data_IF_507171136543
#
_entry.id   IF_507171136543
#
_cell.length_a   1.000
_cell.length_b   1.000
_cell.length_c   1.000
_cell.angle_alpha   90.00
_cell.angle_beta   90.00
_cell.angle_gamma   90.00
#
_symmetry.space_group_name_H-M   'P 1'
#
loop_
_entity.id
_entity.type
_entity.pdbx_description
1 polymer ?
#
# COMPACT_ATOMS: atom_id res chain seq x y z
N UNK A 1 13.91 15.42 3.83
CA UNK A 1 14.80 16.54 3.06
C UNK A 1 14.82 17.41 3.81
N UNK A 2 14.18 18.17 4.55
CA UNK A 2 14.73 19.43 5.38
C UNK A 2 16.20 18.69 6.37
N UNK A 3 15.93 17.75 6.78
CA UNK A 3 16.97 16.72 7.76
C UNK A 3 18.46 17.61 7.22
N UNK A 4 18.36 16.90 5.49
CA UNK A 4 19.85 17.63 4.76
C UNK A 4 19.83 18.69 4.56
N UNK A 5 18.48 19.25 3.85
CA UNK A 5 18.40 20.59 3.26
C UNK A 5 18.18 22.15 3.94
N UNK A 6 18.02 22.08 5.44
CA UNK A 6 17.91 23.18 6.00
C UNK A 6 18.79 23.43 6.80
N UNK A 7 19.53 24.43 6.45
CA UNK A 7 20.94 25.44 7.28
C UNK A 7 20.55 25.37 8.77
N UNK A 8 21.90 25.10 9.50
CA UNK A 8 21.16 25.36 10.97
C UNK A 8 22.78 25.83 11.14
N UNK A 9 22.95 27.49 11.64
CA UNK A 9 24.01 27.97 11.77
C UNK A 9 24.59 27.70 13.55
N UNK A 10 23.78 27.19 14.14
CA UNK A 10 23.89 26.87 15.25
C UNK A 10 24.90 25.81 15.65
N UNK A 11 24.64 24.63 14.87
CA UNK A 11 25.08 23.31 14.90
C UNK A 11 26.29 23.17 13.55
N UNK A 12 26.58 24.42 12.59
CA UNK A 12 27.16 24.39 11.65
C UNK A 12 27.20 23.50 10.32
N UNK A 13 26.47 23.18 10.61
CA UNK A 13 25.43 21.66 9.39
C UNK A 13 24.89 22.74 8.43
N UNK A 14 25.69 22.77 6.64
CA UNK A 14 25.40 23.39 5.54
C UNK A 14 24.34 22.61 4.78
N UNK A 15 23.67 23.40 4.11
CA UNK A 15 22.60 22.17 3.08
C UNK A 15 23.34 21.68 1.83
N UNK A 16 22.67 20.25 1.32
CA UNK A 16 23.21 19.82 0.29
C UNK A 16 22.48 19.46 -0.43
N UNK A 17 21.95 18.99 -1.20
CA UNK A 17 23.69 18.99 -2.18
C UNK A 17 23.97 20.93 -3.28
N UNK A 18 23.02 21.68 -3.13
CA UNK A 18 23.25 23.01 -3.65
C UNK A 18 22.99 24.08 -2.77
N UNK A 19 23.88 23.67 -2.06
CA UNK A 19 24.00 24.93 -0.79
C UNK A 19 22.93 25.66 0.00
N UNK A 20 23.43 26.07 0.96
CA UNK A 20 22.53 27.00 2.27
C UNK A 20 21.25 28.07 1.65
N UNK A 21 21.41 28.19 0.22
CA UNK A 21 20.17 28.72 -0.25
C UNK A 21 19.47 27.78 -1.37
N UNK A 22 20.23 27.09 -2.12
CA UNK A 22 19.27 26.49 -3.27
C UNK A 22 18.65 25.35 -2.96
N UNK A 23 19.45 24.83 -1.68
CA UNK A 23 18.96 23.39 -1.71
C UNK A 23 17.13 23.41 -0.85
N UNK A 24 17.58 24.72 -0.01
CA UNK A 24 15.75 24.96 0.82
C UNK A 24 14.73 25.40 -0.65
N UNK A 25 14.97 25.99 -1.39
CA UNK A 25 14.25 26.20 -2.67
C UNK A 25 13.86 25.22 -3.35
N UNK A 26 14.81 24.15 -3.60
CA UNK A 26 14.39 23.08 -4.53
C UNK A 26 13.36 22.07 -3.51
N UNK A 27 14.05 21.95 -2.36
CA UNK A 27 12.95 21.27 -1.07
C UNK A 27 12.09 21.50 -1.39
N UNK A 28 11.43 22.79 -1.23
CA UNK A 28 10.54 23.10 -1.00
C UNK A 28 9.26 23.13 -2.54
N UNK A 29 9.51 23.29 -3.33
CA UNK A 29 9.45 23.17 -4.47
C UNK A 29 9.09 21.35 -4.80
N UNK A 30 10.00 20.61 -4.50
CA UNK A 30 9.41 19.17 -4.26
C UNK A 30 8.27 19.05 -3.84
N UNK A 31 8.38 19.50 -2.63
CA UNK A 31 7.36 19.13 -1.40
C UNK A 31 6.16 19.41 -1.86
N UNK A 32 5.71 21.00 -2.56
CA UNK A 32 4.30 21.36 -3.28
C UNK A 32 4.64 20.52 -4.32
N UNK A 33 5.16 20.33 -5.20
CA UNK A 33 4.78 19.34 -6.50
C UNK A 33 4.38 17.99 -5.62
N UNK A 34 5.22 17.11 -4.74
CA UNK A 34 4.50 15.87 -4.06
C UNK A 34 3.38 16.05 -3.92
N UNK A 35 2.69 17.37 -2.79
CA UNK A 35 1.59 17.34 -2.62
C UNK A 35 0.58 17.59 -3.50
N UNK A 36 0.83 18.37 -5.00
CA UNK A 36 0.00 18.47 -5.66
C UNK A 36 -0.32 17.09 -6.14
N UNK A 37 0.63 16.64 -6.63
CA UNK A 37 0.46 15.10 -7.17
C UNK A 37 -0.32 13.76 -6.15
N UNK A 38 0.11 13.65 -4.77
CA UNK A 38 -0.66 12.94 -3.92
C UNK A 38 -2.25 13.39 -4.05
N UNK A 39 -2.34 15.22 -4.09
CA UNK A 39 -3.96 15.30 -4.12
C UNK A 39 -4.68 14.71 -5.21
N UNK A 40 -4.02 15.06 -6.75
CA UNK A 40 -4.80 14.89 -7.89
C UNK A 40 -4.38 13.15 -7.72
N UNK A 41 -4.07 12.27 -7.21
CA UNK A 41 -4.25 10.68 -6.63
C UNK A 41 -6.06 10.50 -6.47
N UNK A 42 -5.86 11.45 -5.25
CA UNK A 42 -7.70 10.96 -4.71
C UNK A 42 -8.03 11.71 -5.55
N UNK A 43 -8.19 12.50 -6.37
CA UNK A 43 -9.10 13.00 -7.30
C UNK A 43 -9.28 12.05 -8.78
N UNK A 44 -8.21 11.40 -8.83
CA UNK A 44 -8.66 10.30 -10.03
C UNK A 44 -8.86 8.92 -9.06
N UNK A 45 -8.67 8.61 -7.93
CA UNK A 45 -9.32 7.53 -7.58
C UNK A 45 -10.77 7.80 -6.91
N UNK A 46 -11.28 8.33 -7.24
CA UNK A 46 -12.71 8.53 -6.65
C UNK A 46 -13.23 8.55 -8.51
N UNK A 47 -12.87 8.38 -9.45
CA UNK A 47 -14.12 8.76 -10.39
C UNK A 47 -13.60 8.09 -11.60
N UNK A 48 -12.33 7.84 -11.70
CA UNK A 48 -11.46 7.52 -13.42
C UNK A 48 -10.97 5.72 -12.83
N UNK A 49 -11.21 4.68 -13.46
CA UNK A 49 -10.55 3.26 -13.63
C UNK A 49 -9.25 3.96 -14.47
N UNK A 50 -7.78 3.38 -13.83
CA UNK A 50 -6.97 3.57 -14.32
C UNK A 50 -6.50 3.63 -15.87
N UNK A 51 -7.30 2.55 -16.41
CA UNK A 51 -7.03 2.68 -17.77
C UNK A 51 -8.14 3.65 -18.62
N UNK A 52 -8.43 4.66 -17.91
CA UNK A 52 -9.19 5.83 -18.23
C UNK A 52 -8.41 7.26 -18.80
N UNK A 53 -7.55 7.51 -17.84
CA UNK A 53 -6.40 8.13 -17.24
C UNK A 53 -5.06 7.81 -17.22
N UNK A 54 -4.42 6.71 -18.45
CA UNK A 54 -3.44 6.05 -18.20
C UNK A 54 -2.53 7.46 -18.17
N UNK A 55 -2.45 8.49 -18.96
CA UNK A 55 -1.20 9.28 -19.05
C UNK A 55 -1.02 9.95 -17.71
N UNK A 56 -2.21 10.65 -17.02
CA UNK A 56 -1.51 11.14 -15.50
C UNK A 56 -1.43 10.51 -14.99
N UNK A 57 -1.56 9.41 -15.03
CA UNK A 57 -0.85 7.93 -13.91
C UNK A 57 0.34 7.93 -14.20
N UNK A 58 0.83 7.70 -15.60
CA UNK A 58 2.54 7.67 -15.75
C UNK A 58 3.03 8.91 -15.61
N UNK A 59 2.34 10.01 -15.63
CA UNK A 59 3.13 11.39 -15.14
C UNK A 59 3.86 11.16 -13.80
N UNK A 60 2.13 10.64 -12.89
CA UNK A 60 2.52 10.62 -11.45
C UNK A 60 3.73 9.48 -11.49
N UNK A 61 3.64 8.99 -11.95
CA UNK A 61 4.70 7.88 -11.66
C UNK A 61 5.85 8.47 -11.93
N UNK A 62 6.42 9.30 -12.69
CA UNK A 62 7.48 9.57 -12.95
C UNK A 62 8.25 10.57 -11.98
N UNK A 63 7.00 11.54 -11.70
CA UNK A 63 7.16 12.26 -10.43
C UNK A 63 7.64 11.64 -9.36
N UNK A 64 6.73 10.63 -8.85
CA UNK A 64 7.10 10.11 -7.52
C UNK A 64 8.45 9.50 -7.50
N UNK A 65 8.87 9.30 -8.95
CA UNK A 65 10.06 8.33 -8.89
C UNK A 65 11.13 9.14 -8.71
N UNK A 66 10.81 10.66 -9.57
CA UNK A 66 12.13 11.15 -9.39
C UNK A 66 12.47 11.86 -7.89
N UNK A 67 11.38 12.66 -7.27
CA UNK A 67 11.23 13.04 -5.91
C UNK A 67 11.89 11.82 -5.20
N UNK A 68 11.65 10.55 -5.57
CA UNK A 68 11.93 9.57 -4.42
C UNK A 68 13.65 9.04 -4.27
N UNK A 69 13.64 9.28 -5.79
CA UNK A 69 15.51 9.01 -6.25
C UNK A 69 15.76 10.76 -5.41
N UNK A 70 15.38 11.45 -5.96
CA UNK A 70 16.15 12.42 -5.13
C UNK A 70 16.22 12.17 -3.57
N UNK A 71 15.13 11.46 -2.81
CA UNK A 71 15.54 11.23 -1.26
C UNK A 71 15.92 10.13 -0.83
N UNK A 72 16.43 9.23 -1.75
CA UNK A 72 17.52 8.26 -1.47
C UNK A 72 18.88 8.79 -1.73
N UNK A 73 19.53 9.81 -2.60
CA UNK A 73 20.38 10.36 -2.78
C UNK A 73 20.60 11.25 -1.23
N UNK A 74 19.83 12.05 -0.75
CA UNK A 74 19.63 12.80 0.86
C UNK A 74 19.71 11.78 1.74
N UNK A 75 19.07 10.28 1.46
CA UNK A 75 19.03 9.55 2.68
C UNK A 75 20.87 8.90 3.03
N UNK A 76 20.95 8.43 1.40
CA UNK A 76 22.32 7.84 1.45
C UNK A 76 23.70 8.74 1.81
N UNK A 77 23.73 10.05 1.58
CA UNK A 77 24.05 11.16 2.24
C UNK A 77 24.12 11.10 3.45
N UNK A 78 23.02 11.00 4.19
CA UNK A 78 22.82 11.43 5.76
C UNK A 78 23.79 9.73 6.05
N UNK A 79 23.39 8.62 5.66
CA UNK A 79 23.74 7.51 5.81
C UNK A 79 25.80 7.53 5.98
N UNK A 80 26.42 8.12 4.88
CA UNK A 80 27.71 8.58 4.86
C UNK A 80 27.97 9.20 6.28
N UNK A 81 27.61 10.25 6.46
CA UNK A 81 27.99 11.03 7.62
C UNK A 81 28.00 10.47 8.71
N UNK A 82 26.69 9.77 9.38
CA UNK A 82 26.46 8.69 10.16
C UNK A 82 27.84 7.97 10.56
N UNK A 83 28.20 7.23 9.26
CA UNK A 83 30.00 6.81 9.75
C UNK A 83 30.84 7.40 9.79
N UNK A 84 30.86 9.17 9.09
CA UNK A 84 32.08 10.01 9.81
C UNK A 84 32.45 9.62 11.15
N UNK A 85 31.70 9.21 12.15
CA UNK A 85 31.90 9.07 13.58
C UNK A 85 32.35 7.45 13.47
N UNK A 86 33.55 7.04 14.06
CA UNK A 86 33.66 6.03 14.28
C UNK A 86 32.48 4.48 14.64
N UNK A 87 32.42 4.02 13.94
CA UNK A 87 31.04 2.86 14.88
C UNK A 87 31.69 2.34 16.14
N UNK A 88 32.98 2.00 16.68
CA UNK A 88 33.09 1.77 18.01
C UNK A 88 32.66 3.06 19.20
N UNK A 89 32.91 4.07 18.35
CA UNK A 89 32.17 5.57 19.17
C UNK A 89 30.96 5.11 19.98
N UNK A 90 29.94 4.79 18.71
CA UNK A 90 28.74 4.91 18.45
C UNK A 90 28.13 3.70 19.02
N UNK A 91 28.49 2.16 18.87
CA UNK A 91 28.66 0.73 19.44
C UNK A 91 28.72 0.22 20.25
N UNK A 92 28.57 0.31 21.66
CA UNK A 92 29.19 -0.40 22.80
C UNK A 92 29.10 -1.72 22.52
N UNK A 93 30.04 -2.74 22.37
CA UNK A 93 29.60 -4.22 22.21
C UNK A 93 30.14 -4.85 23.83
N UNK A 94 30.65 -3.93 24.76
CA UNK A 94 31.24 -4.08 25.76
C UNK A 94 30.37 -5.21 26.57
N UNK A 95 28.75 -4.66 26.56
CA UNK A 95 27.72 -5.64 27.58
C UNK A 95 26.65 -5.02 27.19
N UNK A 96 25.41 -6.58 27.37
CA UNK A 96 24.15 -6.58 26.45
C UNK A 96 23.74 -5.25 27.13
N UNK A 97 23.97 -4.61 28.12
CA UNK A 97 22.88 -3.42 28.97
C UNK A 97 24.24 -2.10 28.07
N UNK A 98 25.16 -2.27 27.32
CA UNK A 98 25.94 -0.56 26.84
C UNK A 98 25.01 -0.85 25.71
N UNK A 99 24.89 -2.03 24.79
CA UNK A 99 24.82 -2.36 23.97
C UNK A 99 23.25 -1.76 23.32
N UNK A 100 22.52 -1.91 24.35
CA UNK A 100 21.06 -1.36 24.56
C UNK A 100 21.36 -0.36 24.90
N UNK A 101 21.86 0.75 25.90
CA UNK A 101 22.00 1.86 26.27
C UNK A 101 22.40 2.78 25.22
N UNK A 102 23.49 2.08 23.77
CA UNK A 102 23.98 2.51 22.73
C UNK A 102 22.81 2.72 21.76
N UNK A 103 21.82 2.02 21.70
CA UNK A 103 20.69 2.01 20.93
C UNK A 103 19.32 2.83 21.43
N UNK A 104 18.85 2.58 22.85
CA UNK A 104 17.65 3.45 23.45
C UNK A 104 17.73 4.56 24.23
N UNK A 105 19.05 4.78 24.38
CA UNK A 105 19.62 5.98 25.84
C UNK A 105 19.56 7.37 25.05
N UNK A 106 19.33 7.17 23.35
CA UNK A 106 19.24 8.78 23.01
C UNK A 106 20.20 9.72 22.50
N UNK A 107 21.47 8.82 22.79
CA UNK A 107 22.41 9.68 22.81
C UNK A 107 23.72 9.65 21.15
N UNK A 108 23.11 8.53 20.50
CA UNK A 108 23.24 8.65 19.38
C UNK A 108 22.75 8.50 17.72
N UNK A 109 22.10 9.46 17.13
CA UNK A 109 21.10 9.27 16.35
C UNK A 109 21.81 8.47 14.95
N UNK A 110 23.20 8.14 14.75
CA UNK A 110 23.83 7.36 14.00
C UNK A 110 23.75 5.73 14.33
N UNK A 111 23.80 5.55 15.63
CA UNK A 111 23.19 3.91 15.83
C UNK A 111 21.80 3.51 15.74
N UNK A 112 20.79 4.65 15.57
CA UNK A 112 19.63 3.70 15.65
C UNK A 112 19.33 4.09 13.81
N UNK A 113 20.10 4.90 12.97
CA UNK A 113 19.93 4.99 11.66
C UNK A 113 21.11 3.49 11.29
N UNK A 114 22.19 3.10 11.57
CA UNK A 114 22.45 1.85 11.42
C UNK A 114 22.05 0.66 11.55
N UNK A 115 21.52 0.45 12.56
CA UNK A 115 20.57 -0.44 12.70
C UNK A 115 19.19 -0.85 12.27
N UNK A 116 18.38 0.10 12.04
CA UNK A 116 17.55 0.52 10.91
C UNK A 116 18.35 0.03 9.73
N UNK A 117 19.68 0.36 8.89
CA UNK A 117 19.40 0.10 7.64
C UNK A 117 19.84 -1.37 7.66
N UNK A 118 20.79 -1.81 8.86
CA UNK A 118 20.78 -3.15 8.50
C UNK A 118 19.92 -4.08 8.67
N UNK A 119 18.43 -4.03 9.15
CA UNK A 119 17.60 -4.60 9.76
C UNK A 119 16.52 -4.52 8.66
N UNK A 120 16.60 -3.63 8.25
CA UNK A 120 15.64 -3.26 6.94
C UNK A 120 15.96 -3.65 5.29
N UNK A 121 17.16 -3.45 5.28
CA UNK A 121 18.00 -4.03 4.12
C UNK A 121 19.03 -4.82 4.29
N UNK A 122 19.34 -4.72 5.05
CA UNK A 122 20.49 -6.26 5.08
C UNK A 122 19.97 -6.88 5.27
N UNK A 123 19.14 -7.57 6.47
CA UNK A 123 17.87 -8.82 6.44
C UNK A 123 17.83 -9.33 5.05
N UNK A 124 17.33 -7.91 4.50
CA UNK A 124 16.80 -8.94 2.65
C UNK A 124 17.62 -9.48 2.26
N UNK A 125 18.97 -8.66 1.99
CA UNK A 125 20.24 -9.15 1.07
C UNK A 125 20.81 -10.55 2.21
N UNK A 126 20.25 -10.79 3.20
CA UNK A 126 21.07 -12.05 4.08
C UNK A 126 20.26 -13.19 3.56
N UNK A 127 18.86 -12.58 3.99
CA UNK A 127 17.74 -13.93 3.47
C UNK A 127 18.04 -14.52 2.44
N UNK A 128 18.03 -13.55 0.59
CA UNK A 128 18.13 -13.84 -0.34
C UNK A 128 19.62 -14.59 -0.43
N UNK A 129 20.51 -14.40 0.13
CA UNK A 129 21.48 -15.17 -0.21
C UNK A 129 21.64 -16.66 0.77
N UNK A 130 20.87 -16.75 1.80
CA UNK A 130 20.38 -17.75 2.41
C UNK A 130 19.36 -18.86 1.26
N UNK A 131 18.81 -17.95 1.03
CA UNK A 131 17.84 -18.78 -0.10
C UNK A 131 18.65 -19.34 -1.70
N UNK A 132 19.88 -19.15 -1.72
CA UNK A 132 20.77 -19.05 -2.77
C UNK A 132 20.05 -18.39 -3.89
N UNK A 133 19.27 -17.39 -4.04
CA UNK A 133 19.23 -16.24 -5.10
C UNK A 133 19.42 -14.76 -4.85
N UNK A 134 20.70 -14.32 -4.66
CA UNK A 134 20.83 -13.04 -4.72
C UNK A 134 20.33 -12.52 -5.42
N UNK A 135 20.07 -12.91 -6.71
CA UNK A 135 20.33 -12.25 -8.15
C UNK A 135 19.34 -10.95 -8.26
N UNK A 136 17.90 -11.34 -7.78
CA UNK A 136 17.05 -10.26 -7.68
C UNK A 136 16.94 -9.40 -6.81
N UNK A 137 17.75 -9.01 -5.78
CA UNK A 137 18.01 -8.21 -4.85
C UNK A 137 19.01 -6.80 -5.40
N UNK A 138 19.62 -7.73 -6.57
CA UNK A 138 20.67 -6.86 -6.98
C UNK A 138 20.14 -5.97 -8.51
N UNK A 139 19.40 -6.45 -9.00
CA UNK A 139 18.72 -6.06 -10.30
C UNK A 139 17.33 -5.25 -10.44
N UNK A 140 16.48 -6.09 -9.15
CA UNK A 140 14.71 -5.74 -8.67
C UNK A 140 14.77 -4.78 -7.76
N UNK A 141 16.08 -4.61 -6.66
CA UNK A 141 15.34 -4.08 -5.55
C UNK A 141 15.55 -2.44 -5.50
N UNK A 142 16.65 -1.91 -6.49
CA UNK A 142 17.18 -0.66 -6.76
C UNK A 142 15.98 0.16 -7.16
N UNK A 143 15.00 -0.71 -8.63
CA UNK A 143 13.67 -0.19 -9.35
C UNK A 143 12.77 -0.36 -7.95
N UNK A 144 12.36 -1.25 -7.14
CA UNK A 144 11.78 -1.14 -6.27
C UNK A 144 11.64 -0.38 -5.28
N UNK A 145 13.02 0.63 -4.53
CA UNK A 145 13.62 1.51 -3.85
C UNK A 145 12.80 2.77 -4.89
N UNK A 146 13.41 2.98 -5.82
CA UNK A 146 13.11 4.03 -6.64
C UNK A 146 11.19 4.31 -6.93
N UNK A 147 10.70 3.20 -6.79
CA UNK A 147 8.97 3.09 -7.10
C UNK A 147 8.20 3.33 -5.83
N UNK A 148 9.00 3.48 -4.59
CA UNK A 148 8.59 3.14 -3.14
C UNK A 148 7.55 3.98 -2.70
N UNK A 149 7.49 5.29 -3.31
CA UNK A 149 6.65 6.06 -3.50
C UNK A 149 5.14 6.35 -3.76
N UNK A 150 5.37 5.63 -5.01
CA UNK A 150 4.28 5.18 -5.87
C UNK A 150 3.52 4.07 -5.43
N UNK A 151 3.78 2.97 -5.11
CA UNK A 151 3.32 2.02 -4.19
C UNK A 151 2.63 2.59 -2.96
N UNK A 152 2.86 3.61 -1.94
CA UNK A 152 2.73 4.12 -1.02
C UNK A 152 1.50 5.18 -0.99
N UNK A 153 1.97 6.10 -2.40
CA UNK A 153 0.74 6.72 -2.88
C UNK A 153 -0.26 6.58 -3.58
N UNK A 154 0.08 6.24 -4.88
CA UNK A 154 -1.35 5.46 -6.09
C UNK A 154 -1.80 4.23 -5.72
N UNK A 155 -0.59 3.31 -5.33
CA UNK A 155 -1.45 1.72 -4.95
C UNK A 155 -2.42 1.89 -3.85
N UNK A 156 -1.91 2.69 -2.81
CA UNK A 156 -2.48 3.17 -1.24
C UNK A 156 -3.99 3.72 -1.57
N UNK A 157 -4.11 4.54 -2.22
CA UNK A 157 -4.81 5.70 -2.34
C UNK A 157 -5.92 4.95 -3.38
N UNK A 158 -5.65 4.47 -4.40
CA UNK A 158 -6.35 4.14 -5.34
C UNK A 158 -7.07 2.75 -4.29
N UNK A 159 -6.24 1.80 -3.83
CA UNK A 159 -6.82 0.56 -3.25
C UNK A 159 -7.83 0.84 -1.90
N UNK A 160 -7.81 1.74 -1.45
CA UNK A 160 -8.83 2.33 -0.18
C UNK A 160 -10.31 3.31 -0.86
N UNK A 161 -9.53 4.07 -1.83
CA UNK A 161 -10.86 4.57 -2.82
C UNK A 161 -11.52 3.83 -3.49
N UNK A 162 -11.06 2.61 -3.78
CA UNK A 162 -11.59 1.33 -4.43
C UNK A 162 -11.99 -0.23 -3.75
N UNK A 163 -11.95 -0.62 -2.76
CA UNK A 163 -12.12 -1.33 -1.77
C UNK A 163 -12.97 -1.99 -2.23
N UNK A 164 -14.22 -1.78 -2.54
CA UNK A 164 -15.42 -2.79 -3.18
C UNK A 164 -15.43 -3.13 -4.43
N UNK A 165 -13.67 -2.99 -5.20
CA UNK A 165 -13.40 -3.50 -6.85
C UNK A 165 -12.37 -4.46 -5.83
N UNK A 166 -12.83 -5.40 -5.19
CA UNK A 166 -12.36 -6.82 -5.22
C UNK A 166 -11.92 -7.76 -6.28
N UNK A 167 -12.17 -7.34 -7.92
CA UNK A 167 -12.02 -7.82 -8.65
C UNK A 167 -10.39 -7.54 -9.44
N UNK A 168 -9.65 -6.63 -8.69
CA UNK A 168 -8.40 -6.21 -9.06
C UNK A 168 -7.42 -7.63 -8.78
N UNK A 169 -6.55 -8.60 -9.32
CA UNK A 169 -6.26 -9.40 -9.05
C UNK A 169 -7.14 -10.53 -9.88
N UNK A 170 -8.27 -10.33 -10.20
CA UNK A 170 -9.00 -12.01 -10.98
C UNK A 170 -9.87 -11.66 -12.09
N UNK A 171 -9.70 -10.40 -12.47
CA UNK A 171 -10.74 -9.98 -13.91
C UNK A 171 -9.60 -10.53 -14.90
N UNK A 172 -9.21 -11.80 -15.24
CA UNK A 172 -8.92 -12.41 -15.97
C UNK A 172 -10.12 -13.49 -16.15
N UNK A 173 -10.49 -13.88 -15.15
CA UNK A 173 -11.53 -15.19 -15.41
C UNK A 173 -13.12 -15.02 -15.39
N UNK A 174 -13.54 -13.86 -15.76
CA UNK A 174 -14.75 -13.49 -16.08
C UNK A 174 -14.78 -13.54 -17.48
N UNK A 175 -15.34 -15.10 -17.56
CA UNK A 175 -15.74 -15.76 -18.84
C UNK A 175 -17.16 -15.83 -18.85
N UNK A 176 -18.19 -15.11 -19.23
CA UNK A 176 -19.63 -15.07 -19.01
C UNK A 176 -19.99 -16.39 -19.36
N UNK A 177 -20.34 -17.18 -18.50
CA UNK A 177 -21.23 -18.63 -18.90
C UNK A 177 -22.18 -18.20 -19.82
N UNK A 178 -22.17 -19.12 -21.34
CA UNK A 178 -22.84 -18.90 -22.13
C UNK A 178 -24.07 -18.93 -21.37
N UNK A 179 -25.20 -18.30 -21.96
CA UNK A 179 -26.49 -18.33 -21.98
C UNK A 179 -27.03 -19.57 -22.18
N UNK A 180 -27.94 -20.68 -22.03
CA UNK A 180 -28.64 -21.87 -22.35
C UNK A 180 -29.21 -21.81 -24.10
N UNK A 181 -28.46 -22.19 -25.07
CA UNK A 181 -29.11 -21.90 -26.04
C UNK A 181 -29.79 -23.29 -26.56
N UNK A 182 -31.40 -22.53 -26.87
CA UNK A 182 -32.79 -23.12 -27.48
C UNK A 182 -31.74 -24.40 -28.40
N UNK A 183 -32.37 -26.03 -27.83
CA UNK A 183 -31.73 -26.95 -28.71
C UNK A 183 -32.67 -27.10 -30.16
N UNK A 184 -32.16 -26.29 -31.12
CA UNK A 184 -33.01 -26.65 -32.28
C UNK A 184 -32.66 -28.11 -33.31
N UNK A 185 -33.07 -28.83 -33.20
CA UNK A 185 -32.90 -29.72 -34.10
C UNK A 185 -33.28 -29.88 -35.50
N UNK A 186 -32.55 -29.74 -36.79
CA UNK A 186 -33.02 -29.66 -38.15
C UNK A 186 -33.68 -31.19 -38.90
N UNK A 187 -35.16 -30.85 -39.09
CA UNK A 187 -35.50 -31.73 -39.77
C UNK A 187 -35.07 -31.74 -41.25
N UNK A 188 -35.44 -33.18 -41.77
CA UNK A 188 -34.95 -33.36 -43.59
C UNK A 188 -34.95 -32.10 -44.65
N UNK A 189 -35.69 -31.32 -44.25
CA UNK A 189 -36.35 -30.83 -45.29
C UNK A 189 -35.92 -28.80 -44.84
N UNK A 190 -34.81 -29.47 -43.99
CA UNK A 190 -34.46 -27.03 -43.94
C UNK A 190 -35.48 -26.28 -43.15
N UNK A 191 -36.73 -27.04 -42.83
CA UNK A 191 -37.64 -26.38 -42.10
C UNK A 191 -37.02 -25.93 -40.75
N UNK A 192 -37.54 -24.71 -39.98
CA UNK A 192 -37.10 -24.58 -38.23
C UNK A 192 -38.47 -25.41 -37.76
N UNK A 193 -38.39 -26.49 -37.65
CA UNK A 193 -39.52 -27.37 -36.46
C UNK A 193 -39.15 -27.16 -35.07
N UNK A 194 -39.89 -26.49 -34.42
CA UNK A 194 -39.38 -26.51 -32.61
C UNK A 194 -40.70 -28.05 -32.81
N UNK A 195 -39.84 -28.89 -32.05
CA UNK A 195 -40.56 -30.21 -31.37
C UNK A 195 -41.35 -29.55 -30.56
N UNK A 196 -42.63 -29.35 -30.89
CA UNK A 196 -43.47 -29.53 -29.94
C UNK A 196 -43.94 -30.59 -29.27
N UNK A 197 -43.36 -30.68 -27.85
CA UNK A 197 -43.84 -31.71 -26.94
C UNK A 197 -45.63 -32.22 -26.91
N UNK A 198 -45.70 -32.83 -27.05
CA UNK A 198 -47.25 -33.22 -27.09
C UNK A 198 -47.70 -33.54 -25.91
N UNK A 199 -48.14 -32.31 -25.23
CA UNK A 199 -48.37 -32.08 -23.75
C UNK A 199 -49.78 -33.23 -23.78
N UNK A 200 -50.16 -33.89 -22.63
CA UNK A 200 -51.17 -34.36 -22.63
C UNK A 200 -52.58 -33.15 -22.30
N UNK A 201 -53.82 -33.27 -22.31
CA UNK A 201 -54.68 -32.44 -22.75
C UNK A 201 -55.00 -31.29 -21.59
N UNK A 202 -54.53 -32.08 -19.87
CA UNK A 202 -55.04 -32.43 -18.70
C UNK A 202 -54.16 -31.15 -17.89
N UNK A 203 -52.99 -31.29 -18.63
CA UNK A 203 -51.57 -30.47 -18.36
C UNK A 203 -51.50 -29.31 -19.18
N UNK A 204 -52.67 -28.69 -20.19
CA UNK A 204 -52.53 -27.42 -21.16
C UNK A 204 -53.64 -26.92 -20.21
N UNK A 205 -54.57 -27.56 -19.73
CA UNK A 205 -55.74 -27.13 -18.79
C UNK A 205 -55.40 -26.79 -17.50
N UNK A 206 -54.45 -27.29 -16.93
CA UNK A 206 -53.76 -27.07 -15.57
C UNK A 206 -52.87 -25.85 -15.73
N UNK A 207 -52.29 -25.69 -16.69
CA UNK A 207 -51.15 -24.52 -17.07
C UNK A 207 -52.19 -23.11 -16.89
N UNK A 208 -53.10 -23.44 -18.21
CA UNK A 208 -54.40 -22.47 -18.48
C UNK A 208 -55.10 -22.03 -17.22
N UNK A 209 -55.63 -23.04 -16.45
CA UNK A 209 -56.21 -22.55 -15.39
C UNK A 209 -55.41 -21.83 -13.93
N UNK A 210 -54.06 -22.07 -13.75
CA UNK A 210 -52.80 -21.56 -13.10
C UNK A 210 -52.44 -20.13 -13.71
N UNK A 211 -52.64 -20.08 -15.07
CA UNK A 211 -52.36 -18.29 -15.61
C UNK A 211 -53.51 -17.71 -14.95
N UNK A 212 -54.87 -18.31 -15.74
CA UNK A 212 -56.02 -17.29 -15.62
C UNK A 212 -56.04 -16.62 -13.89
N UNK A 213 -56.21 -17.87 -13.36
CA UNK A 213 -56.03 -17.77 -11.28
C UNK A 213 -55.06 -16.41 -11.42
N UNK A 214 -54.09 -16.42 -11.54
CA UNK A 214 -52.69 -15.53 -11.67
C UNK A 214 -53.13 -14.31 -12.26
N UNK A 215 -53.59 -14.22 -13.46
CA UNK A 215 -54.28 -12.43 -14.13
C UNK A 215 -55.39 -12.40 -13.26
N UNK A 216 -55.97 -13.25 -12.32
CA UNK A 216 -57.10 -12.72 -12.24
C UNK A 216 -57.00 -12.39 -10.72
N UNK A 217 -55.76 -12.58 -10.30
CA UNK A 217 -55.83 -12.46 -8.72
C UNK A 217 -55.58 -10.79 -8.65
N UNK A 218 -55.95 -9.98 -7.53
CA UNK A 218 -56.73 -9.22 -7.15
C UNK A 218 -54.66 -7.92 -7.08
N UNK A 219 -54.12 -7.30 -7.47
CA UNK A 219 -52.97 -6.50 -7.43
C UNK A 219 -52.64 -5.92 -5.77
N UNK A 220 -51.94 -7.40 -5.59
CA UNK A 220 -51.88 -6.45 -4.22
C UNK A 220 -50.38 -5.80 -4.39
N UNK A 221 -50.64 -4.51 -3.90
CA UNK A 221 -49.04 -3.62 -3.60
C UNK A 221 -48.09 -4.51 -3.03
N UNK A 222 -47.34 -5.55 -3.21
CA UNK A 222 -46.48 -5.70 -2.33
C UNK A 222 -45.39 -4.64 -1.88
N UNK A 223 -45.63 -4.04 -0.26
CA UNK A 223 -44.95 -3.03 0.39
C UNK A 223 -43.38 -3.45 -0.49
N UNK A 224 -42.93 -2.90 -1.13
CA UNK A 224 -41.60 -2.70 -1.02
C UNK A 224 -41.16 -2.23 -0.10
N UNK A 225 -40.77 -3.10 1.07
CA UNK A 225 -39.96 -3.18 2.37
C UNK A 225 -38.85 -2.30 1.44
N UNK A 226 -38.34 -1.21 1.61
CA UNK A 226 -36.92 -0.83 1.10
C UNK A 226 -35.84 -1.92 1.94
N UNK A 227 -35.31 -3.26 1.35
CA UNK A 227 -34.17 -3.68 1.99
C UNK A 227 -32.87 -2.49 1.54
N UNK A 228 -32.37 -2.27 2.83
CA UNK A 228 -31.55 -1.52 2.79
C UNK A 228 -30.67 -1.72 1.72
N UNK A 229 -30.23 -1.06 0.66
CA UNK A 229 -29.59 -1.91 -0.28
C UNK A 229 -28.15 -2.22 0.31
N UNK A 230 -27.90 -3.18 0.60
CA UNK A 230 -26.55 -3.96 0.71
C UNK A 230 -25.00 -3.13 0.00
N UNK A 231 -25.22 -2.57 -1.31
CA UNK A 231 -24.66 -1.85 -2.00
C UNK A 231 -24.25 -0.71 -1.46
N UNK A 232 -25.39 0.08 -0.99
CA UNK A 232 -25.65 1.59 -0.65
C UNK A 232 -24.77 1.34 0.64
N UNK A 233 -25.19 0.12 1.55
CA UNK A 233 -23.84 -0.44 2.70
C UNK A 233 -22.70 -0.09 2.39
N UNK A 234 -21.89 -1.23 1.43
CA UNK A 234 -20.47 -1.23 1.23
C UNK A 234 -20.26 0.51 0.50
N UNK A 235 -21.31 1.03 -0.13
CA UNK A 235 -20.25 2.59 -0.49
C UNK A 235 -20.06 3.32 0.83
N UNK A 236 -20.94 3.56 1.58
CA UNK A 236 -21.28 4.30 2.77
C UNK A 236 -19.73 3.84 3.80
N UNK A 237 -19.21 2.28 4.14
CA UNK A 237 -18.26 1.85 4.45
C UNK A 237 -17.11 2.20 3.72
N UNK A 238 -17.13 1.90 2.42
CA UNK A 238 -16.03 2.59 1.61
C UNK A 238 -15.50 3.83 1.99
N UNK A 239 -16.55 4.89 1.80
CA UNK A 239 -16.51 6.50 1.99
C UNK A 239 -15.90 6.27 3.92
N UNK A 240 -16.34 5.70 4.72
CA UNK A 240 -16.19 5.86 6.27
C UNK A 240 -14.54 5.32 6.22
N UNK A 241 -14.51 4.62 5.58
CA UNK A 241 -12.70 3.48 5.57
C UNK A 241 -11.87 4.91 5.10
N UNK A 242 -12.55 5.53 4.30
CA UNK A 242 -11.50 6.36 2.79
C UNK A 242 -11.47 7.63 4.34
N UNK A 243 -12.27 8.16 4.23
CA UNK A 243 -12.44 9.55 5.19
C UNK A 243 -11.17 9.17 6.44
N UNK A 244 -12.04 8.09 7.06
CA UNK A 244 -11.29 7.79 8.49
C UNK A 244 -9.38 7.47 8.42
N UNK A 245 -9.20 6.89 6.96
CA UNK A 245 -7.70 6.90 7.19
C UNK A 245 -7.12 8.48 6.57
N UNK A 246 -8.09 8.81 5.59
CA UNK A 246 -7.59 10.28 5.53
C UNK A 246 -7.30 11.37 6.33
N UNK A 247 -8.24 11.61 7.35
CA UNK A 247 -8.58 12.22 8.51
C UNK A 247 -7.28 11.98 9.31
N UNK A 248 -7.30 10.42 9.83
CA UNK A 248 -6.27 9.66 10.51
C UNK A 248 -4.55 9.94 10.24
N UNK A 249 -4.55 10.28 8.68
CA UNK A 249 -3.28 10.55 8.17
C UNK A 249 -2.92 12.16 8.40
N UNK A 250 -3.99 13.14 8.49
CA UNK A 250 -3.94 14.54 8.38
C UNK A 250 -4.00 14.85 9.83
N UNK A 251 -4.24 14.04 10.73
CA UNK A 251 -4.49 14.46 12.35
C UNK A 251 -2.33 14.22 12.78
N UNK A 252 -2.38 13.14 12.34
CA UNK A 252 -0.94 12.58 12.30
C UNK A 252 0.05 13.76 11.99
N UNK A 253 -0.26 14.34 10.90
CA UNK A 253 0.87 15.48 10.31
C UNK A 253 0.75 16.74 11.20
N UNK A 254 -0.29 17.04 11.34
CA UNK A 254 -0.68 18.06 12.03
C UNK A 254 -0.48 18.05 13.62
N UNK A 255 -0.50 16.88 14.60
CA UNK A 255 0.25 16.68 15.45
C UNK A 255 1.47 16.97 15.73
N UNK A 256 2.66 16.35 14.69
CA UNK A 256 3.43 15.86 14.53
C UNK A 256 4.28 17.13 13.94
N UNK A 257 4.02 17.76 13.34
CA UNK A 257 4.65 18.37 12.48
C UNK A 257 4.35 20.57 12.93
N UNK A 258 3.11 20.65 13.55
CA UNK A 258 2.87 22.32 14.15
C UNK A 258 2.96 22.28 15.10
N UNK A 259 4.12 23.95 15.05
CA UNK A 259 4.77 24.63 16.79
C UNK A 259 3.53 24.59 17.90
N UNK A 260 2.07 24.88 17.03
CA UNK A 260 1.33 25.37 17.98
C UNK A 260 0.42 24.11 18.82
N UNK A 261 1.05 22.94 18.87
CA UNK A 261 0.43 21.75 20.00
C UNK A 261 1.30 21.82 20.41
N UNK A 262 2.57 22.48 21.22
CA UNK A 262 3.49 22.52 21.77
C UNK A 262 2.68 22.74 23.54
N UNK A 263 1.82 23.25 23.66
CA UNK A 263 0.76 23.71 24.78
C UNK A 263 -0.05 22.50 25.03
N UNK A 264 0.00 21.69 24.40
CA UNK A 264 -1.11 20.77 24.16
C UNK A 264 -0.64 19.13 25.01
N UNK A 265 -0.05 19.57 25.98
CA UNK A 265 0.35 18.03 27.17
C UNK A 265 1.89 17.38 26.54
N UNK A 266 2.57 17.86 25.81
CA UNK A 266 3.57 17.09 25.24
C UNK A 266 4.93 17.86 25.28
N UNK A 267 4.69 19.38 25.64
CA UNK A 267 5.64 20.21 26.13
C UNK A 267 7.12 20.36 25.55
N UNK A 268 7.28 19.10 24.45
CA UNK A 268 8.24 19.51 23.09
C UNK A 268 8.01 20.16 22.12
N UNK A 269 9.07 21.08 21.75
CA UNK A 269 9.01 21.63 20.62
C UNK A 269 9.27 20.68 19.40
N UNK A 270 8.49 21.10 18.34
CA UNK A 270 7.64 20.39 17.36
C UNK A 270 9.26 19.53 16.14
N UNK A 271 10.79 20.65 16.74
CA UNK A 271 11.73 19.70 16.32
C UNK A 271 11.87 18.10 17.34
N UNK A 272 11.73 18.49 18.18
CA UNK A 272 12.17 17.02 19.10
C UNK A 272 10.92 15.96 18.90
N UNK A 273 9.73 16.41 18.83
CA UNK A 273 8.99 15.55 18.35
C UNK A 273 8.81 14.79 17.13
N UNK A 274 9.40 15.59 15.80
CA UNK A 274 9.44 14.99 14.45
C UNK A 274 10.89 13.98 14.85
N UNK A 275 11.88 14.21 15.75
CA UNK A 275 13.09 13.42 15.61
C UNK A 275 12.78 11.82 16.49
N UNK A 276 11.92 11.93 17.71
CA UNK A 276 11.42 10.72 18.47
C UNK A 276 10.49 10.41 17.54
N UNK A 277 9.44 10.82 16.65
CA UNK A 277 8.47 10.04 15.59
C UNK A 277 9.81 9.52 14.72
N UNK A 278 10.73 9.87 13.97
CA UNK A 278 11.08 9.18 12.90
C UNK A 278 11.85 8.08 13.98
N UNK A 279 12.61 8.27 15.21
CA UNK A 279 13.08 7.20 15.71
C UNK A 279 12.23 5.67 16.01
N UNK A 280 10.95 6.25 16.71
CA UNK A 280 10.19 5.50 16.69
C UNK A 280 9.59 4.86 15.28
N UNK A 281 9.29 5.31 14.48
CA UNK A 281 9.49 4.60 12.99
C UNK A 281 10.71 3.72 12.49
N UNK A 282 12.01 4.17 12.68
CA UNK A 282 13.06 3.04 12.23
C UNK A 282 12.68 1.78 13.42
N UNK A 283 12.32 2.30 14.28
CA UNK A 283 12.33 0.98 15.37
C UNK A 283 11.43 0.12 15.15
N UNK A 284 10.17 0.08 14.83
CA UNK A 284 8.89 -0.38 14.50
C UNK A 284 9.05 -0.88 13.12
N UNK A 285 10.01 -0.47 12.11
CA UNK A 285 10.11 -1.05 11.27
C UNK A 285 11.12 -1.95 11.42
N UNK A 286 12.16 -1.96 11.97
CA UNK A 286 13.39 -2.78 11.87
C UNK A 286 12.78 -4.08 12.96
N UNK A 287 11.47 -3.84 13.85
CA UNK A 287 11.17 -4.88 14.43
C UNK A 287 9.80 -6.07 14.03
N UNK A 288 9.75 -5.12 13.13
CA UNK A 288 8.79 -5.92 11.89
C UNK A 288 9.49 -6.77 10.74
N UNK A 289 10.71 -5.54 10.27
CA UNK A 289 11.68 -6.62 9.60
C UNK A 289 12.25 -7.95 10.56
N UNK A 290 12.67 -7.66 11.98
CA UNK A 290 12.87 -9.14 12.57
C UNK A 290 11.91 -10.31 12.47
N UNK A 291 10.52 -9.58 12.63
CA UNK A 291 9.65 -10.89 12.80
C UNK A 291 9.70 -11.60 11.58
N UNK A 292 9.52 -10.39 9.85
CA UNK A 292 9.71 -11.41 8.91
C UNK A 292 10.67 -12.26 9.08
N UNK A 293 11.77 -11.73 9.20
CA UNK A 293 13.38 -12.52 9.29
C UNK A 293 13.17 -13.83 9.74
N UNK A 294 12.58 -13.77 10.95
CA UNK A 294 12.28 -15.19 11.52
C UNK A 294 11.41 -16.08 11.39
N UNK A 295 10.19 -15.35 10.56
CA UNK A 295 9.71 -16.01 9.61
C UNK A 295 10.44 -17.11 8.60
N UNK A 296 11.16 -15.89 7.70
CA UNK A 296 11.80 -16.82 6.38
C UNK A 296 12.85 -17.88 7.56
N UNK A 297 13.59 -17.55 8.33
CA UNK A 297 14.08 -18.81 8.74
C UNK A 297 13.42 -19.73 9.32
N UNK A 298 11.99 -19.75 9.49
CA UNK A 298 11.52 -20.59 10.26
C UNK A 298 11.24 -21.24 8.79
N UNK A 299 10.76 -20.89 7.74
CA UNK A 299 10.09 -21.78 6.51
C UNK A 299 11.43 -22.17 5.84
N UNK A 300 12.63 -21.26 5.80
CA UNK A 300 13.79 -22.06 5.31
C UNK A 300 14.39 -23.71 6.38
N UNK A 301 14.64 -23.58 7.59
CA UNK A 301 14.54 -24.22 8.56
C UNK A 301 13.62 -25.69 7.99
N UNK A 302 11.95 -25.61 8.32
CA UNK A 302 11.51 -26.35 7.61
C UNK A 302 11.72 -26.97 6.23
N UNK A 303 11.25 -26.19 5.33
CA UNK A 303 11.88 -26.87 4.18
C UNK A 303 13.18 -27.70 3.53
N UNK A 304 14.23 -26.63 4.29
CA UNK A 304 16.00 -27.68 4.46
C UNK A 304 15.28 -28.99 5.75
N UNK A 305 15.13 -29.26 6.30
CA UNK A 305 14.26 -30.22 7.31
C UNK A 305 14.08 -31.10 6.10
N UNK A 306 12.73 -31.10 5.64
CA UNK A 306 11.71 -31.71 5.09
C UNK A 306 12.33 -32.66 3.98
N UNK A 307 13.19 -31.55 3.16
CA UNK A 307 14.03 -32.22 2.28
C UNK A 307 15.08 -33.14 2.40
N UNK A 308 16.04 -33.00 3.58
CA UNK A 308 16.96 -33.98 4.54
C UNK A 308 15.78 -34.78 4.73
N UNK A 309 14.24 -35.15 4.68
CA UNK A 309 14.05 -36.61 5.25
C UNK A 309 13.40 -36.99 3.91
N UNK A 310 12.70 -36.22 2.83
CA UNK A 310 12.51 -36.65 1.93
C UNK A 310 13.41 -37.38 0.70
N UNK A 311 14.78 -37.55 0.74
CA UNK A 311 15.78 -37.37 0.12
C UNK A 311 15.82 -38.96 0.62
N UNK A 312 15.46 -39.73 1.87
CA UNK A 312 16.03 -40.87 2.24
C UNK A 312 14.81 -42.01 1.93
#
# INVERSE_FOLDING_TARGET
MDLVGTPNATSGVHAWPFGDTGTPVVNALLQYLYLAFVMLQFILALGNRPKGSKFTYIASFMVFSLIQGYILVLSAYLVVRAFDTPIGDQISFASTDAFLDSFFGGSSAGGVILVALITIYGLNFVASFMYLDPWHMFHSFPYYLLLMSTYINILMVYAFNNWHDVSWGTKGSDKAEALPSAHVTKGEKNEVVVEEVEKEQEDIDSQFEQTVRRALAPFKEEEEVEKADVEDGYKSFRTGLVVSWLFGNILLIVCITSDKFDNLGWGEPATDRKAHYFQFLLYATAVLSLVRFAGFLWFLGRTGIMCCFSRR
#
